data_IF_143275602847
#
_entry.id   IF_143275602847
#
_cell.length_a   1.000
_cell.length_b   1.000
_cell.length_c   1.000
_cell.angle_alpha   90.00
_cell.angle_beta   90.00
_cell.angle_gamma   90.00
#
_symmetry.space_group_name_H-M   'P 1'
#
loop_
_entity.id
_entity.type
_entity.pdbx_description
1 polymer ?
#
# COMPACT_ATOMS: atom_id res chain seq x y z
N UNK A 1 25.25 5.48 -19.72
CA UNK A 1 25.12 5.35 -18.61
C UNK A 1 23.99 4.04 -17.94
N UNK A 2 24.26 3.08 -18.01
CA UNK A 2 23.39 2.25 -17.56
C UNK A 2 22.24 2.16 -16.58
N UNK A 3 20.99 1.75 -17.21
CA UNK A 3 19.96 1.80 -16.33
C UNK A 3 19.68 1.23 -15.12
N UNK A 4 19.95 1.40 -13.93
CA UNK A 4 20.22 0.50 -12.87
C UNK A 4 19.12 -0.53 -13.22
N UNK A 5 19.28 -1.72 -12.56
CA UNK A 5 17.99 -2.44 -12.39
C UNK A 5 17.26 -2.33 -11.10
N UNK A 6 16.46 -1.73 -11.49
CA UNK A 6 14.67 -1.10 -10.56
C UNK A 6 14.66 -2.45 -8.95
N UNK A 7 14.78 -3.73 -9.71
CA UNK A 7 14.30 -4.68 -8.95
C UNK A 7 15.10 -4.73 -7.84
N UNK A 8 16.47 -4.81 -7.80
CA UNK A 8 17.54 -4.62 -6.76
C UNK A 8 17.65 -3.20 -5.67
N UNK A 9 16.59 -2.51 -5.95
CA UNK A 9 16.72 -1.19 -5.04
C UNK A 9 15.71 -0.98 -3.89
N UNK A 10 16.66 -1.07 -2.86
CA UNK A 10 16.02 -1.27 -1.21
C UNK A 10 15.07 -0.14 -0.92
N UNK A 11 13.66 -0.63 -0.32
CA UNK A 11 12.97 0.59 -0.03
C UNK A 11 13.73 1.23 1.53
N UNK A 12 13.64 2.08 1.66
CA UNK A 12 13.85 2.83 2.73
C UNK A 12 13.06 3.66 3.61
N UNK A 13 13.10 3.20 4.98
CA UNK A 13 12.15 4.70 5.94
C UNK A 13 12.56 5.88 6.13
N UNK A 14 12.28 6.94 7.00
CA UNK A 14 12.21 8.11 7.13
C UNK A 14 13.63 7.72 8.45
N UNK A 15 14.10 6.99 8.73
CA UNK A 15 15.12 7.09 9.32
C UNK A 15 16.36 6.67 8.55
N UNK A 16 16.16 6.29 7.29
CA UNK A 16 17.14 5.61 6.59
C UNK A 16 17.46 4.16 6.27
N UNK A 17 16.52 3.60 7.49
CA UNK A 17 16.86 2.00 7.16
C UNK A 17 15.86 0.76 6.28
N UNK A 18 16.17 0.19 6.29
CA UNK A 18 15.29 -0.82 5.23
C UNK A 18 14.14 -1.69 5.06
N UNK A 19 12.87 -0.98 4.54
CA UNK A 19 11.59 -1.60 5.13
C UNK A 19 11.82 -2.94 4.80
N UNK A 20 11.34 -3.83 6.07
CA UNK A 20 11.22 -5.46 5.96
C UNK A 20 9.77 -5.86 6.05
N UNK A 21 9.40 -6.92 5.51
CA UNK A 21 8.02 -7.66 5.29
C UNK A 21 7.89 -7.81 6.87
N UNK A 22 6.58 -7.88 6.90
CA UNK A 22 5.63 -8.34 8.66
C UNK A 22 6.10 -7.42 9.54
N UNK A 23 6.74 -6.10 9.12
CA UNK A 23 7.06 -4.77 10.48
C UNK A 23 6.01 -3.90 9.79
N UNK A 24 5.54 -3.17 11.15
CA UNK A 24 4.70 -2.21 11.05
C UNK A 24 5.55 -0.98 10.33
N UNK A 25 4.53 -0.47 9.17
CA UNK A 25 5.17 0.81 9.02
C UNK A 25 3.88 1.71 8.72
N UNK A 26 4.14 3.35 8.68
CA UNK A 26 3.37 4.33 8.54
C UNK A 26 3.15 4.59 7.77
N UNK A 27 2.18 4.84 6.13
CA UNK A 27 2.72 5.99 5.13
C UNK A 27 2.23 6.84 5.46
N UNK A 28 3.14 8.35 5.27
CA UNK A 28 2.30 9.36 6.21
C UNK A 28 3.05 10.02 4.42
N UNK A 29 2.04 11.77 4.25
CA UNK A 29 2.34 12.39 2.84
C UNK A 29 3.71 12.74 2.83
N UNK A 30 4.59 12.68 1.90
CA UNK A 30 5.96 13.09 1.90
C UNK A 30 5.28 15.15 2.16
N UNK A 31 4.35 15.61 1.11
CA UNK A 31 3.91 17.16 1.31
C UNK A 31 3.04 17.41 2.57
N UNK A 32 3.77 17.83 3.41
CA UNK A 32 2.78 18.44 4.64
C UNK A 32 1.45 19.45 4.34
N UNK A 33 0.48 19.19 5.45
CA UNK A 33 -0.23 20.28 5.56
C UNK A 33 -1.63 20.12 4.45
N UNK A 34 -1.43 18.50 4.27
CA UNK A 34 -2.46 17.86 3.22
C UNK A 34 -3.29 16.76 3.83
N UNK A 35 -3.14 16.88 4.71
CA UNK A 35 -3.70 15.76 5.66
C UNK A 35 -2.65 14.62 6.40
N UNK A 36 -3.24 13.14 6.83
CA UNK A 36 -1.99 12.55 7.74
C UNK A 36 -1.90 11.41 7.40
N UNK A 37 -1.69 10.27 7.82
CA UNK A 37 -1.36 9.22 7.22
C UNK A 37 -2.67 8.32 6.80
N UNK A 38 -2.32 6.89 5.86
CA UNK A 38 -3.14 6.27 5.41
C UNK A 38 -4.12 5.48 6.61
N UNK A 39 -5.31 5.18 6.49
CA UNK A 39 -6.14 4.93 7.19
C UNK A 39 -7.17 3.98 6.30
N UNK A 40 -8.14 3.60 7.07
CA UNK A 40 -9.80 3.17 6.65
C UNK A 40 -10.75 3.79 7.50
N UNK A 41 -11.72 3.76 6.39
CA UNK A 41 -13.13 4.62 6.40
C UNK A 41 -14.18 3.52 6.00
N UNK A 42 -15.48 3.87 6.45
CA UNK A 42 -17.18 3.62 5.87
C UNK A 42 -16.88 4.63 4.32
N UNK A 43 -17.04 4.27 3.21
CA UNK A 43 -17.06 5.32 2.23
C UNK A 43 -18.20 4.51 1.45
N UNK A 44 -18.41 5.65 0.10
CA UNK A 44 -19.54 5.14 -0.68
C UNK A 44 -21.04 4.34 -0.78
N UNK A 45 -21.23 5.04 0.82
CA UNK A 45 -22.52 4.08 1.05
C UNK A 45 -22.58 2.94 1.49
N UNK A 46 -21.40 2.69 1.89
CA UNK A 46 -21.37 0.92 2.34
C UNK A 46 -20.69 1.35 3.91
N UNK A 47 -21.11 0.12 4.54
CA UNK A 47 -20.28 0.06 5.95
C UNK A 47 -18.99 -1.03 5.76
N UNK A 48 -18.53 -2.12 4.90
CA UNK A 48 -17.58 -2.55 4.55
C UNK A 48 -17.61 -3.27 3.18
N UNK A 49 -16.94 -3.43 2.23
CA UNK A 49 -15.09 -3.49 2.89
C UNK A 49 -14.86 -1.95 3.25
N UNK A 50 -14.01 -1.71 4.10
CA UNK A 50 -13.80 -0.79 4.25
C UNK A 50 -12.88 0.01 3.38
N UNK A 51 -12.96 1.46 3.08
CA UNK A 51 -11.95 1.75 1.65
C UNK A 51 -10.65 2.44 2.70
N UNK A 52 -9.33 2.52 1.72
CA UNK A 52 -8.36 2.80 1.78
C UNK A 52 -8.27 4.06 1.89
N UNK A 53 -7.87 5.36 3.16
CA UNK A 53 -8.12 6.85 2.68
C UNK A 53 -7.20 7.34 3.33
N UNK A 54 -6.90 8.74 3.08
CA UNK A 54 -5.93 9.72 3.59
C UNK A 54 -7.07 9.83 5.27
N UNK A 55 -6.18 10.07 5.93
CA UNK A 55 -6.37 11.08 7.49
C UNK A 55 -6.30 12.36 6.82
N UNK A 56 -7.43 13.44 7.43
CA UNK A 56 -8.07 14.50 7.20
C UNK A 56 -6.80 15.16 7.65
N UNK A 57 -6.40 14.80 9.52
CA UNK A 57 -5.79 15.49 10.09
C UNK A 57 -3.81 15.50 9.97
N UNK A 58 -3.47 16.45 9.54
CA UNK A 58 -1.98 15.78 9.36
C UNK A 58 -1.34 15.24 11.03
N UNK A 59 -1.95 15.65 12.21
CA UNK A 59 -1.28 15.24 12.81
C UNK A 59 -1.68 13.74 13.56
N UNK A 60 -2.41 12.88 12.53
CA UNK A 60 -2.48 11.73 12.39
C UNK A 60 -1.82 10.80 11.55
N UNK A 61 -1.12 9.86 11.84
CA UNK A 61 -0.53 8.85 11.27
C UNK A 61 -1.29 7.76 10.89
N UNK A 62 -2.17 7.54 11.06
CA UNK A 62 -2.74 6.65 10.38
C UNK A 62 -3.37 5.66 10.98
N UNK A 63 -3.45 4.28 10.11
CA UNK A 63 -3.22 2.93 10.53
C UNK A 63 -2.11 1.94 10.29
N UNK A 64 -1.22 1.55 11.16
CA UNK A 64 0.20 0.87 10.49
C UNK A 64 -0.18 -0.26 9.78
N UNK A 65 0.43 -1.22 9.03
CA UNK A 65 0.77 -1.56 8.27
C UNK A 65 1.16 -2.52 7.84
N UNK A 66 1.65 -3.55 6.98
CA UNK A 66 2.73 -4.45 6.64
C UNK A 66 2.57 -4.48 5.12
N UNK A 67 3.98 -5.08 5.20
CA UNK A 67 4.25 -5.76 3.42
C UNK A 67 4.45 -7.07 3.41
N UNK A 68 4.40 -7.70 2.38
CA UNK A 68 4.30 -9.20 1.98
C UNK A 68 4.77 -9.21 0.51
N UNK A 69 5.73 -9.45 0.13
CA UNK A 69 6.75 -9.88 -1.07
C UNK A 69 6.32 -11.43 -1.93
N UNK A 70 5.90 -11.39 -2.93
CA UNK A 70 5.44 -12.40 -3.83
C UNK A 70 6.06 -13.16 -3.40
N UNK A 71 7.46 -13.17 -3.48
CA UNK A 71 8.82 -13.50 -2.82
C UNK A 71 8.78 -14.05 -1.51
N UNK A 72 8.34 -14.86 -0.52
CA UNK A 72 7.71 -15.04 0.86
C UNK A 72 9.43 -15.02 1.41
N UNK A 73 10.35 -15.63 0.56
CA UNK A 73 11.70 -15.85 1.21
C UNK A 73 12.38 -14.66 1.08
N UNK A 74 12.09 -13.59 0.63
CA UNK A 74 12.74 -12.18 0.61
C UNK A 74 11.99 -11.69 1.84
N UNK A 75 12.70 -11.28 2.51
CA UNK A 75 12.31 -10.49 3.91
C UNK A 75 12.61 -8.89 4.14
N UNK A 76 13.38 -8.77 2.39
CA UNK A 76 13.30 -7.26 2.54
C UNK A 76 12.69 -6.50 1.30
N UNK A 77 11.48 -5.41 1.29
CA UNK A 77 10.91 -4.78 0.52
C UNK A 77 11.63 -3.42 -0.68
N UNK A 78 11.30 -4.22 -1.82
CA UNK A 78 12.14 -3.36 -2.54
C UNK A 78 11.17 -2.78 -3.85
N UNK A 79 11.59 -2.15 -5.15
CA UNK A 79 11.15 -1.22 -5.80
C UNK A 79 10.48 -2.13 -6.61
N UNK A 80 9.65 -2.08 -7.50
CA UNK A 80 9.24 -2.33 -8.52
C UNK A 80 8.78 -4.29 -8.48
N UNK A 81 8.43 -4.51 -7.29
CA UNK A 81 8.20 -5.74 -6.47
C UNK A 81 7.24 -5.66 -6.08
N UNK A 82 5.92 -7.07 -6.39
CA UNK A 82 4.94 -6.91 -6.34
C UNK A 82 4.81 -7.13 -4.65
N UNK A 83 3.81 -6.74 -4.06
CA UNK A 83 3.84 -6.66 -2.81
C UNK A 83 2.10 -6.81 -2.15
N UNK A 84 1.73 -7.59 -1.77
CA UNK A 84 0.29 -7.38 -0.43
C UNK A 84 0.78 -6.36 0.51
N UNK A 85 -0.16 -4.98 0.72
CA UNK A 85 -0.58 -4.41 1.61
C UNK A 85 -1.53 -5.12 2.49
N UNK A 86 -1.40 -4.70 3.82
CA UNK A 86 -2.37 -4.66 4.98
C UNK A 86 -2.33 -3.95 6.04
N UNK A 87 -3.61 -3.33 6.50
CA UNK A 87 -3.18 -2.68 7.64
C UNK A 87 -3.45 -3.87 8.67
N UNK A 88 -3.07 -3.14 9.81
CA UNK A 88 -2.18 -4.22 11.16
C UNK A 88 -3.66 -3.81 12.53
N UNK A 89 -4.56 -3.75 11.31
CA UNK A 89 -5.88 -3.04 13.09
C UNK A 89 -7.06 -4.25 12.64
N UNK A 90 -7.81 -4.21 14.14
CA UNK A 90 -8.86 -4.40 14.05
C UNK A 90 -9.77 -3.74 13.49
N UNK A 91 -10.87 -4.69 12.95
CA UNK A 91 -12.17 -3.61 12.43
C UNK A 91 -13.27 -4.55 12.12
N UNK A 92 -14.17 -3.51 12.30
CA UNK A 92 -15.93 -3.93 11.98
C UNK A 92 -15.99 -4.77 10.87
N UNK A 93 -15.48 -4.89 10.36
CA UNK A 93 -15.67 -5.87 8.98
C UNK A 93 -14.94 -7.56 9.39
N UNK A 94 -15.75 -8.41 8.83
CA UNK A 94 -14.94 -9.81 8.54
C UNK A 94 -14.32 -9.77 7.57
N UNK A 95 -14.56 -8.86 6.28
CA UNK A 95 -13.21 -8.86 5.27
C UNK A 95 -11.62 -8.95 5.58
N UNK A 96 -10.71 -9.39 4.94
CA UNK A 96 -9.62 -8.95 5.63
C UNK A 96 -8.75 -7.76 5.29
N UNK A 97 -7.89 -7.15 5.85
CA UNK A 97 -7.66 -5.66 5.92
C UNK A 97 -6.41 -5.83 4.55
N UNK A 98 -6.12 -7.09 4.17
CA UNK A 98 -5.76 -7.01 2.52
C UNK A 98 -6.23 -6.03 1.61
N UNK A 99 -5.10 -5.00 1.22
CA UNK A 99 -5.55 -4.65 -0.09
C UNK A 99 -5.90 -4.64 -1.30
N UNK A 100 -6.53 -3.86 -1.84
CA UNK A 100 -7.23 -4.77 -3.11
C UNK A 100 -7.62 -3.25 -4.19
N UNK A 101 -7.43 -3.68 -5.06
CA UNK A 101 -8.20 -2.88 -6.32
C UNK A 101 -9.50 -2.89 -6.51
N UNK A 102 -10.77 -2.16 -6.25
CA UNK A 102 -11.67 -2.63 -6.43
C UNK A 102 -11.89 -2.48 -7.82
N UNK A 103 -13.48 -2.67 -8.42
CA UNK A 103 -14.49 -2.71 -9.68
C UNK A 103 -14.56 -1.29 -9.98
N UNK A 104 -13.99 -1.07 -11.13
CA UNK A 104 -14.48 0.27 -11.71
C UNK A 104 -15.98 0.86 -11.10
N UNK A 105 -15.93 1.72 -10.15
CA UNK A 105 -17.03 2.73 -9.91
C UNK A 105 -17.47 3.77 -11.54
N UNK A 106 -18.69 3.03 -11.91
CA UNK A 106 -19.26 3.63 -12.98
C UNK A 106 -20.05 5.21 -12.40
N UNK A 107 -20.05 5.27 -11.51
CA UNK A 107 -20.57 6.68 -11.28
C UNK A 107 -19.40 7.80 -10.49
N UNK A 108 -18.85 7.21 -9.79
CA UNK A 108 -17.10 8.30 -9.82
C UNK A 108 -15.83 8.31 -10.86
N UNK A 109 -16.44 7.53 -11.79
CA UNK A 109 -15.56 6.95 -13.06
C UNK A 109 -14.10 7.13 -12.42
N UNK A 110 -13.77 6.42 -11.60
CA UNK A 110 -12.57 5.99 -10.48
C UNK A 110 -12.09 4.68 -10.59
N UNK A 111 -11.00 4.00 -10.20
CA UNK A 111 -10.38 3.15 -9.48
C UNK A 111 -10.25 3.17 -8.07
N UNK A 112 -11.05 2.11 -6.95
CA UNK A 112 -10.44 2.77 -5.85
C UNK A 112 -9.99 1.53 -5.11
N UNK A 113 -9.18 1.82 -4.22
CA UNK A 113 -8.16 0.85 -3.18
C UNK A 113 -8.90 0.73 -1.83
N UNK A 114 -9.46 -0.54 -1.66
CA UNK A 114 -10.22 -1.16 -0.86
C UNK A 114 -10.01 -2.30 -0.04
N UNK A 115 -10.44 -2.68 0.85
CA UNK A 115 -9.88 -4.14 1.93
C UNK A 115 -10.93 -5.26 1.23
N UNK A 116 -10.23 -6.26 1.75
CA UNK A 116 -11.24 -7.97 1.67
C UNK A 116 -10.29 -8.03 0.40
N UNK A 117 -9.08 -8.02 0.05
CA UNK A 117 -8.18 -8.77 -0.52
C UNK A 117 -7.73 -10.26 -0.28
N UNK A 118 -7.00 -10.92 -0.74
CA UNK A 118 -6.22 -11.98 -0.58
C UNK A 118 -4.74 -12.00 -0.62
N UNK A 119 -4.25 -12.20 1.08
CA UNK A 119 -2.95 -12.51 0.67
C UNK A 119 -1.76 -13.40 -0.23
N UNK A 120 -1.01 -13.57 -1.03
CA UNK A 120 -0.41 -14.25 -1.11
C UNK A 120 -1.30 -14.93 -2.71
N UNK A 121 -0.87 -16.41 -3.06
CA UNK A 121 -1.38 -16.75 -4.15
C UNK A 121 -1.71 -16.44 -5.42
N UNK A 122 0.05 -15.51 -5.51
CA UNK A 122 0.36 -14.98 -7.01
C UNK A 122 -0.37 -15.74 -8.46
N UNK A 123 -1.07 -15.03 -9.10
CA UNK A 123 -2.50 -15.17 -10.06
C UNK A 123 -3.33 -14.67 -10.61
N UNK A 124 -3.66 -14.98 -12.02
CA UNK A 124 -4.85 -14.32 -12.36
C UNK A 124 -5.92 -14.54 -11.49
N UNK A 125 -6.20 -15.04 -10.30
CA UNK A 125 -7.32 -14.65 -9.12
C UNK A 125 -6.82 -13.68 -8.45
N UNK A 126 -6.17 -13.24 -7.88
CA UNK A 126 -5.38 -12.63 -6.80
C UNK A 126 -4.28 -11.16 -7.14
N UNK A 127 -4.81 -10.96 -9.15
CA UNK A 127 -3.98 -9.53 -9.49
C UNK A 127 -4.25 -8.33 -9.54
N UNK A 128 -5.62 -8.09 -8.73
CA UNK A 128 -6.07 -6.88 -8.03
C UNK A 128 -5.35 -6.93 -6.45
N UNK A 129 -4.61 -7.95 -6.04
CA UNK A 129 -3.97 -7.36 -4.51
C UNK A 129 -2.53 -7.04 -4.17
N UNK A 130 -2.27 -7.03 -5.74
CA UNK A 130 -0.69 -7.06 -6.10
C UNK A 130 -0.64 -5.24 -6.06
N UNK A 131 0.64 -4.81 -5.49
CA UNK A 131 1.14 -3.27 -5.51
C UNK A 131 2.73 -3.53 -5.69
N UNK A 132 3.24 -2.28 -6.29
CA UNK A 132 4.48 -2.46 -6.24
C UNK A 132 4.76 -0.56 -5.78
N UNK A 133 5.76 -0.72 -5.03
CA UNK A 133 6.30 1.00 -4.44
C UNK A 133 7.28 1.30 -6.03
N UNK A 134 7.38 2.39 -5.83
CA UNK A 134 8.27 2.87 -7.05
C UNK A 134 8.77 3.64 -6.56
N UNK A 135 10.05 4.39 -7.21
CA UNK A 135 10.81 5.57 -7.06
C UNK A 135 9.76 7.07 -7.29
N UNK A 136 9.75 8.27 -6.69
CA UNK A 136 9.05 8.64 -7.61
C UNK A 136 10.08 10.55 -8.13
N UNK A 137 11.47 10.18 -7.71
CA UNK A 137 12.52 11.11 -8.29
C UNK A 137 13.80 10.45 -7.50
N UNK A 138 15.02 11.06 -8.55
CA UNK A 138 16.17 10.48 -8.04
C UNK A 138 16.93 10.62 -6.76
N UNK A 139 16.22 11.68 -5.84
CA UNK A 139 16.58 12.65 -4.78
C UNK A 139 15.75 12.04 -3.95
N UNK A 140 14.47 11.84 -4.44
CA UNK A 140 13.79 11.13 -3.36
C UNK A 140 13.37 9.80 -2.80
N UNK A 141 14.68 9.76 -1.50
CA UNK A 141 14.68 8.13 -0.96
C UNK A 141 13.21 7.50 -0.14
N UNK A 142 11.83 8.12 -1.02
CA UNK A 142 10.88 7.81 -0.20
C UNK A 142 10.32 6.89 -1.67
N UNK A 143 9.42 5.84 -0.69
CA UNK A 143 9.13 4.98 -2.19
C UNK A 143 7.55 4.91 -1.90
N UNK A 144 7.10 5.25 -3.08
CA UNK A 144 5.71 5.61 -3.31
C UNK A 144 4.75 4.52 -4.10
N UNK A 145 4.02 4.34 -3.28
CA UNK A 145 2.90 3.05 -4.12
C UNK A 145 2.06 3.51 -5.47
N UNK A 146 2.34 2.46 -6.59
CA UNK A 146 2.34 2.35 -7.50
C UNK A 146 1.36 1.32 -7.97
N UNK A 147 0.26 1.59 -8.55
CA UNK A 147 -0.92 0.30 -8.95
C UNK A 147 -0.46 -0.41 -10.48
N UNK A 148 -0.56 -1.20 -10.58
CA UNK A 148 -0.44 -1.63 -12.14
C UNK A 148 -1.72 -1.80 -12.58
N UNK A 149 -2.10 -0.95 -14.01
CA UNK A 149 -3.20 -1.10 -14.65
C UNK A 149 -3.06 -2.21 -16.11
#
# INVERSE_FOLDING_TARGET
MGQPILHLIQCLDLAGEKLRTGVDYYILPVIRGRGGGLTLASTRNKTCPLDVVQEQHEISNGLPLTFSSVNPKKGVVRVSTDLNIKFSAATICVQSTVWKLDKFDESTRQWFVTTGGVEGNPGRETTSNWYKIEKYDDDLQACFLSYRV
#
